data_IF_115213145110
#
_entry.id   IF_115213145110
#
_cell.length_a   1.000
_cell.length_b   1.000
_cell.length_c   1.000
_cell.angle_alpha   90.00
_cell.angle_beta   90.00
_cell.angle_gamma   90.00
#
_symmetry.space_group_name_H-M   'P 1'
#
loop_
_entity.id
_entity.type
_entity.pdbx_description
1 polymer ?
#
# COMPACT_ATOMS: atom_id res chain seq x y z
N UNK A 1 -4.81 22.11 -26.45
CA UNK A 1 -4.56 23.52 -26.01
C UNK A 1 -4.69 24.43 -27.06
N UNK A 2 -5.48 25.60 -26.96
CA UNK A 2 -5.24 26.74 -27.52
C UNK A 2 -4.32 27.52 -28.44
N UNK A 3 -4.13 28.00 -29.52
CA UNK A 3 -2.98 29.08 -29.97
C UNK A 3 -2.84 29.92 -28.50
N UNK A 4 -1.49 29.96 -28.81
CA UNK A 4 -0.93 30.63 -27.06
C UNK A 4 -0.66 32.17 -27.75
N UNK A 5 -1.02 32.50 -27.10
CA UNK A 5 -0.10 34.48 -26.99
C UNK A 5 0.60 35.07 -26.31
N UNK A 6 1.42 34.22 -25.62
CA UNK A 6 2.12 34.38 -24.88
C UNK A 6 3.28 33.51 -25.43
N UNK A 7 4.41 34.82 -26.26
CA UNK A 7 5.87 34.14 -27.42
C UNK A 7 6.51 33.43 -26.43
N UNK A 8 6.93 33.33 -25.24
CA UNK A 8 7.88 32.58 -24.36
C UNK A 8 6.93 30.97 -24.83
N UNK A 9 5.43 30.58 -24.18
CA UNK A 9 5.05 29.40 -24.64
C UNK A 9 5.31 28.76 -26.18
N UNK A 10 5.24 29.76 -27.44
CA UNK A 10 5.09 29.25 -28.43
C UNK A 10 6.63 28.54 -28.61
N UNK A 11 7.79 29.07 -27.70
CA UNK A 11 9.33 28.69 -28.01
C UNK A 11 9.44 27.70 -27.52
N UNK A 12 8.41 27.15 -26.54
CA UNK A 12 8.60 25.79 -25.73
C UNK A 12 8.63 24.80 -26.88
N UNK A 13 9.83 23.58 -26.16
CA UNK A 13 9.71 22.61 -26.92
C UNK A 13 8.37 21.48 -26.79
N UNK A 14 8.05 21.17 -27.79
CA UNK A 14 7.25 20.30 -27.66
C UNK A 14 7.18 18.53 -27.95
N UNK A 15 7.04 17.69 -26.92
CA UNK A 15 7.37 16.26 -26.96
C UNK A 15 6.26 15.74 -28.27
N UNK A 16 7.38 15.47 -28.75
CA UNK A 16 6.38 14.69 -30.16
C UNK A 16 5.94 15.29 -31.40
N UNK A 17 6.14 16.56 -31.02
CA UNK A 17 5.26 18.00 -32.22
C UNK A 17 6.45 18.74 -32.22
N UNK A 18 5.99 19.54 -33.40
CA UNK A 18 6.74 21.23 -33.67
C UNK A 18 5.92 22.08 -32.86
N UNK A 19 7.33 22.78 -32.10
CA UNK A 19 6.80 23.93 -31.27
C UNK A 19 6.87 25.07 -32.33
N UNK A 20 5.54 25.82 -31.18
CA UNK A 20 4.74 27.62 -32.41
C UNK A 20 3.37 27.36 -31.65
N UNK A 21 3.05 28.75 -31.55
CA UNK A 21 1.80 29.12 -31.69
C UNK A 21 0.91 28.73 -32.86
N UNK A 22 0.05 27.39 -31.75
CA UNK A 22 -1.04 26.98 -32.90
C UNK A 22 -1.78 26.29 -31.91
N UNK A 23 -3.19 25.58 -32.58
CA UNK A 23 -3.53 24.75 -31.93
C UNK A 23 -3.11 23.54 -31.58
N UNK A 24 -3.73 22.88 -30.83
CA UNK A 24 -2.77 21.43 -30.10
C UNK A 24 -4.16 20.70 -29.77
N UNK A 25 -4.80 20.27 -31.14
CA UNK A 25 -5.88 19.57 -30.72
C UNK A 25 -6.02 18.33 -31.61
N UNK A 26 -4.88 18.41 -32.15
CA UNK A 26 -4.30 17.20 -33.37
C UNK A 26 -4.79 15.93 -32.71
N UNK A 27 -5.47 14.78 -33.76
CA UNK A 27 -5.64 13.24 -33.15
C UNK A 27 -4.46 12.89 -33.59
N UNK A 28 -3.81 13.07 -34.95
CA UNK A 28 -2.50 12.40 -35.79
C UNK A 28 -1.38 12.56 -34.63
N UNK A 29 -0.95 13.17 -33.79
CA UNK A 29 0.54 13.37 -32.52
C UNK A 29 0.59 11.54 -32.59
N UNK A 30 1.97 11.29 -32.00
CA UNK A 30 2.12 10.13 -31.54
C UNK A 30 1.21 9.87 -30.23
N UNK A 31 0.99 10.46 -29.54
CA UNK A 31 0.36 10.24 -27.83
C UNK A 31 -0.96 9.94 -27.91
N UNK A 32 -1.44 10.61 -28.70
CA UNK A 32 -2.76 10.45 -29.01
C UNK A 32 -3.11 9.29 -29.73
N UNK A 33 -1.80 8.78 -30.59
CA UNK A 33 -2.27 7.68 -31.57
C UNK A 33 -2.30 6.59 -30.49
N UNK A 34 -1.34 6.45 -29.17
CA UNK A 34 -0.72 5.77 -28.55
C UNK A 34 -2.05 5.44 -27.34
N UNK A 35 -2.72 6.43 -27.07
CA UNK A 35 -4.10 6.49 -26.16
C UNK A 35 -4.87 5.62 -26.85
N UNK A 36 -5.40 6.16 -27.94
CA UNK A 36 -6.12 5.39 -28.59
C UNK A 36 -5.84 4.00 -29.15
N UNK A 37 -4.78 3.57 -29.18
CA UNK A 37 -4.99 2.25 -29.52
C UNK A 37 -5.09 1.35 -28.07
N UNK A 38 -4.12 1.74 -26.99
CA UNK A 38 -4.26 1.21 -25.72
C UNK A 38 -6.23 1.34 -25.05
N UNK A 39 -6.53 2.46 -25.72
CA UNK A 39 -7.94 2.33 -25.46
C UNK A 39 -8.82 1.31 -26.10
N UNK A 40 -8.91 1.14 -27.54
CA UNK A 40 -9.23 -0.01 -28.37
C UNK A 40 -8.47 -0.93 -28.00
N UNK A 41 -7.48 -1.71 -27.55
CA UNK A 41 -7.17 -2.75 -27.18
C UNK A 41 -8.06 -2.97 -25.81
N UNK A 42 -8.23 -2.15 -24.81
CA UNK A 42 -8.75 -2.68 -23.80
C UNK A 42 -10.26 -2.74 -23.68
N UNK A 43 -10.82 -2.36 -24.68
CA UNK A 43 -12.62 -2.02 -25.60
C UNK A 43 -12.40 -3.65 -26.19
N UNK A 44 -11.86 -3.87 -26.82
CA UNK A 44 -11.27 -5.49 -27.52
C UNK A 44 -10.89 -6.68 -26.44
N UNK A 45 -10.26 -5.97 -25.08
CA UNK A 45 -10.09 -7.01 -24.34
C UNK A 45 -10.29 -6.76 -22.95
N UNK A 46 -11.83 -6.98 -22.52
CA UNK A 46 -12.14 -5.90 -21.17
C UNK A 46 -11.42 -6.08 -19.83
N UNK A 47 -10.80 -8.00 -20.04
CA UNK A 47 -9.68 -8.56 -18.92
C UNK A 47 -8.37 -7.12 -18.41
N UNK A 48 -8.50 -6.11 -19.64
CA UNK A 48 -7.41 -5.28 -19.47
C UNK A 48 -7.65 -4.46 -18.42
N UNK A 49 -9.09 -4.65 -18.75
CA UNK A 49 -9.43 -2.85 -17.36
C UNK A 49 -9.95 -3.66 -16.48
N UNK A 50 -10.76 -4.51 -16.29
CA UNK A 50 -11.50 -4.59 -14.78
C UNK A 50 -11.10 -6.72 -14.83
N UNK A 51 -10.14 -7.43 -15.44
CA UNK A 51 -9.53 -8.66 -14.86
C UNK A 51 -8.72 -8.59 -13.54
N UNK A 52 -8.49 -10.09 -12.82
CA UNK A 52 -7.92 -9.75 -11.79
C UNK A 52 -6.17 -10.17 -12.30
N UNK A 53 -5.75 -9.05 -11.48
CA UNK A 53 -4.16 -9.06 -11.22
C UNK A 53 -3.36 -9.88 -10.65
N UNK A 54 -2.60 -10.55 -11.25
CA UNK A 54 -1.33 -11.05 -10.91
C UNK A 54 0.04 -10.55 -10.86
N UNK A 55 0.89 -10.02 -10.05
CA UNK A 55 2.52 -10.10 -10.49
C UNK A 55 2.85 -11.38 -10.62
N UNK A 56 3.88 -11.37 -11.75
CA UNK A 56 4.63 -12.58 -12.01
C UNK A 56 6.13 -11.89 -12.10
N UNK A 57 6.52 -10.77 -12.37
CA UNK A 57 8.06 -10.45 -12.55
C UNK A 57 8.05 -9.37 -12.29
N UNK A 58 8.97 -8.52 -11.36
CA UNK A 58 9.91 -7.22 -11.36
C UNK A 58 10.88 -7.20 -10.89
N UNK A 59 11.78 -6.89 -12.50
CA UNK A 59 13.28 -6.41 -12.01
C UNK A 59 13.56 -5.38 -10.93
N UNK A 60 14.56 -5.53 -10.08
CA UNK A 60 15.04 -4.62 -9.52
C UNK A 60 16.12 -3.57 -10.40
N UNK A 61 15.08 -2.59 -10.16
CA UNK A 61 15.51 -1.38 -11.13
C UNK A 61 14.92 -1.43 -12.75
N UNK A 62 16.19 -1.18 -13.31
CA UNK A 62 15.64 -0.95 -14.89
C UNK A 62 15.56 -2.54 -15.69
N UNK A 63 14.67 -2.70 -16.20
CA UNK A 63 14.23 -3.86 -16.51
C UNK A 63 12.41 -4.18 -16.71
N UNK A 64 11.94 -5.31 -17.16
CA UNK A 64 10.91 -5.98 -17.05
C UNK A 64 10.06 -5.63 -15.65
N UNK A 65 8.67 -5.36 -15.99
CA UNK A 65 7.71 -5.75 -14.95
C UNK A 65 6.69 -6.59 -15.59
N UNK A 66 5.67 -7.40 -15.12
CA UNK A 66 5.11 -8.36 -16.04
C UNK A 66 3.94 -9.42 -14.58
N UNK A 67 3.07 -8.62 -15.17
CA UNK A 67 1.56 -9.30 -14.34
C UNK A 67 0.75 -9.78 -15.76
N UNK A 68 -0.17 -11.06 -14.61
CA UNK A 68 -1.10 -11.61 -15.42
C UNK A 68 -2.51 -10.84 -15.25
N UNK A 69 -3.41 -10.71 -16.56
CA UNK A 69 -4.55 -9.90 -15.77
C UNK A 69 -5.82 -11.19 -16.73
N UNK A 70 -6.42 -10.99 -15.57
CA UNK A 70 -7.39 -12.90 -16.03
C UNK A 70 -8.91 -12.40 -16.32
N UNK A 71 -9.53 -12.96 -16.64
CA UNK A 71 -10.93 -12.20 -17.29
C UNK A 71 -11.56 -13.44 -16.27
N UNK A 72 -12.15 -12.56 -15.72
CA UNK A 72 -13.94 -13.62 -15.04
C UNK A 72 -14.65 -14.22 -15.20
N UNK A 73 -15.19 -14.26 -16.55
CA UNK A 73 -15.85 -15.19 -17.42
C UNK A 73 -15.60 -15.76 -17.95
N UNK A 74 -14.40 -15.55 -18.96
CA UNK A 74 -13.81 -16.90 -20.06
C UNK A 74 -12.54 -17.26 -19.45
N UNK A 75 -12.58 -17.17 -17.98
CA UNK A 75 -11.26 -17.60 -17.73
C UNK A 75 -9.61 -17.54 -18.52
N UNK A 76 -9.40 -16.87 -18.86
CA UNK A 76 -8.59 -16.20 -20.08
C UNK A 76 -7.91 -15.57 -19.65
N UNK A 77 -6.02 -16.08 -19.48
CA UNK A 77 -5.10 -14.90 -18.99
C UNK A 77 -4.46 -14.69 -20.47
N UNK A 78 -4.39 -13.13 -19.59
CA UNK A 78 -3.37 -11.99 -20.84
C UNK A 78 -2.00 -12.08 -19.86
N UNK A 79 -1.09 -12.33 -20.51
CA UNK A 79 0.23 -11.86 -20.17
C UNK A 79 0.82 -10.24 -20.30
N UNK A 80 0.73 -9.39 -19.37
CA UNK A 80 0.97 -7.96 -19.74
C UNK A 80 2.86 -7.88 -19.56
N UNK A 81 3.51 -6.76 -20.17
CA UNK A 81 5.17 -6.85 -20.02
C UNK A 81 5.40 -5.44 -20.15
N UNK A 82 5.76 -4.63 -19.98
CA UNK A 82 6.29 -3.76 -19.58
C UNK A 82 8.13 -3.31 -19.29
N UNK A 83 9.00 -3.03 -20.82
CA UNK A 83 10.27 -3.10 -20.18
C UNK A 83 11.06 -1.02 -20.15
N UNK A 84 11.13 -1.23 -18.95
CA UNK A 84 11.48 0.13 -19.03
C UNK A 84 13.42 0.65 -19.09
N UNK A 85 13.66 -0.62 -19.49
CA UNK A 85 15.23 -0.37 -20.23
C UNK A 85 15.29 -0.29 -22.00
N UNK A 86 16.22 0.29 -22.43
CA UNK A 86 16.65 0.63 -24.10
C UNK A 86 16.81 -0.66 -24.91
N UNK A 87 16.89 -1.58 -24.16
CA UNK A 87 17.56 -2.92 -25.10
C UNK A 87 16.53 -4.03 -24.73
N UNK A 88 15.66 -4.65 -25.64
CA UNK A 88 15.42 -6.16 -25.10
C UNK A 88 15.29 -7.22 -24.02
N UNK A 89 14.61 -7.45 -23.27
CA UNK A 89 14.83 -8.17 -22.28
C UNK A 89 13.93 -9.54 -22.32
N UNK A 90 14.95 -10.38 -22.07
CA UNK A 90 14.08 -11.75 -22.07
C UNK A 90 13.96 -12.14 -20.58
N UNK A 91 12.68 -12.07 -20.41
CA UNK A 91 12.53 -13.06 -18.82
C UNK A 91 11.39 -14.54 -18.62
N UNK A 92 11.64 -14.86 -17.63
CA UNK A 92 10.99 -16.28 -17.72
C UNK A 92 10.08 -15.70 -16.41
N UNK A 93 8.50 -15.86 -16.54
CA UNK A 93 7.56 -16.08 -15.74
C UNK A 93 6.58 -16.95 -15.85
N UNK A 94 5.84 -17.16 -14.76
CA UNK A 94 4.91 -18.22 -13.90
C UNK A 94 3.33 -17.83 -15.06
N UNK A 95 2.78 -18.65 -15.24
CA UNK A 95 1.27 -18.38 -16.17
C UNK A 95 0.54 -19.29 -15.42
N UNK A 96 -0.91 -18.81 -14.83
CA UNK A 96 -1.81 -19.91 -15.08
C UNK A 96 -2.47 -20.64 -16.18
N UNK A 97 -2.04 -20.85 -17.29
CA UNK A 97 -2.59 -22.11 -18.17
C UNK A 97 -1.41 -22.43 -18.82
N UNK A 98 -1.19 -23.39 -18.25
CA UNK A 98 0.52 -24.23 -18.56
C UNK A 98 0.07 -25.03 -20.11
N UNK A 99 1.46 -25.42 -20.86
CA UNK A 99 0.61 -25.86 -22.14
C UNK A 99 0.35 -25.18 -23.05
N UNK A 100 -0.41 -23.91 -22.81
CA UNK A 100 -1.09 -22.61 -23.87
C UNK A 100 -0.13 -21.80 -25.06
N UNK A 101 -0.55 -21.63 -25.90
CA UNK A 101 0.22 -20.99 -26.79
C UNK A 101 -0.69 -19.63 -26.74
N UNK A 102 0.17 -18.46 -26.35
CA UNK A 102 0.40 -17.23 -26.02
C UNK A 102 0.23 -16.27 -27.32
N UNK A 103 -0.80 -15.99 -27.43
CA UNK A 103 -1.20 -15.29 -29.17
C UNK A 103 -0.46 -13.46 -28.61
N UNK A 104 0.63 -12.86 -29.58
CA UNK A 104 0.65 -11.24 -29.16
C UNK A 104 -0.73 -10.86 -29.88
N UNK A 105 -0.93 -9.78 -29.00
CA UNK A 105 -2.48 -8.81 -29.28
C UNK A 105 -1.97 -7.40 -28.65
N UNK A 106 -0.71 -6.94 -28.32
CA UNK A 106 -0.64 -5.94 -28.54
C UNK A 106 1.44 -5.66 -28.26
N UNK A 107 1.98 -4.31 -28.77
CA UNK A 107 3.36 -4.58 -28.99
C UNK A 107 3.72 -5.29 -30.07
N UNK A 108 5.09 -4.75 -30.29
CA UNK A 108 5.91 -5.54 -31.14
C UNK A 108 6.89 -7.21 -31.35
N UNK A 109 6.71 -7.58 -29.89
CA UNK A 109 7.15 -8.53 -29.59
C UNK A 109 6.32 -9.78 -30.10
N UNK A 110 6.84 -11.17 -30.11
CA UNK A 110 6.38 -12.28 -30.49
C UNK A 110 5.41 -13.18 -29.62
N UNK A 111 4.51 -13.95 -29.91
CA UNK A 111 3.65 -14.59 -29.11
C UNK A 111 4.68 -15.68 -28.33
N UNK A 112 4.55 -16.88 -27.38
CA UNK A 112 5.09 -17.87 -27.08
C UNK A 112 4.56 -19.06 -26.16
N UNK A 113 5.04 -20.07 -25.79
CA UNK A 113 4.06 -20.86 -25.30
C UNK A 113 4.62 -21.25 -24.53
N UNK A 114 3.71 -21.61 -23.41
CA UNK A 114 3.89 -21.58 -21.80
C UNK A 114 4.47 -23.31 -21.52
N UNK A 115 5.24 -23.92 -20.89
CA UNK A 115 5.47 -25.23 -20.84
C UNK A 115 4.32 -26.08 -19.90
N UNK A 116 4.67 -27.05 -19.58
CA UNK A 116 3.72 -28.00 -19.01
C UNK A 116 4.01 -27.52 -17.57
N UNK A 117 4.56 -27.03 -16.63
CA UNK A 117 4.73 -26.61 -15.86
C UNK A 117 4.60 -24.96 -15.43
N UNK A 118 3.74 -24.19 -16.62
CA UNK A 118 3.59 -23.28 -16.51
C UNK A 118 4.36 -22.33 -16.64
N UNK A 119 5.60 -22.52 -16.89
CA UNK A 119 6.45 -21.58 -17.36
C UNK A 119 6.64 -21.11 -18.26
N UNK A 120 6.62 -19.73 -18.80
CA UNK A 120 6.66 -19.13 -20.29
C UNK A 120 8.00 -18.01 -20.00
N UNK A 121 9.01 -18.27 -21.09
CA UNK A 121 9.50 -17.32 -21.79
C UNK A 121 9.43 -15.83 -22.96
N UNK A 122 9.14 -14.88 -22.64
CA UNK A 122 9.19 -14.14 -23.40
C UNK A 122 10.59 -12.92 -23.20
N UNK A 123 10.59 -12.42 -24.48
CA UNK A 123 11.51 -11.60 -24.77
C UNK A 123 10.51 -9.75 -24.67
N UNK A 124 10.56 -9.12 -24.38
CA UNK A 124 9.65 -8.15 -24.22
C UNK A 124 10.68 -6.58 -24.84
N UNK A 125 10.42 -5.90 -26.08
CA UNK A 125 11.29 -5.11 -26.48
C UNK A 125 11.51 -3.47 -25.47
N UNK A 126 12.57 -2.91 -25.53
CA UNK A 126 13.19 -2.50 -25.00
C UNK A 126 12.12 -0.91 -25.04
N UNK A 127 11.73 -0.16 -23.68
CA UNK A 127 10.96 0.79 -24.26
C UNK A 127 9.46 0.58 -24.58
N UNK A 128 9.01 -0.73 -24.74
CA UNK A 128 7.26 -1.20 -25.17
C UNK A 128 6.74 -1.74 -24.06
N UNK A 129 5.62 -2.16 -23.93
CA UNK A 129 4.95 -3.10 -23.62
C UNK A 129 4.40 -3.46 -24.74
N UNK A 130 4.66 -5.57 -24.00
CA UNK A 130 3.92 -6.52 -24.87
C UNK A 130 2.58 -7.27 -24.10
N UNK A 131 1.98 -7.47 -24.58
CA UNK A 131 0.88 -7.92 -24.03
C UNK A 131 -0.20 -9.25 -24.81
N UNK A 132 0.58 -10.10 -24.22
CA UNK A 132 0.30 -12.04 -24.70
C UNK A 132 -1.08 -12.03 -24.49
N UNK A 133 -2.31 -12.93 -25.05
CA UNK A 133 -3.02 -13.66 -24.78
C UNK A 133 -3.17 -14.83 -24.68
N UNK A 134 -3.64 -15.77 -23.64
CA UNK A 134 -3.63 -17.03 -23.74
C UNK A 134 -4.90 -17.41 -24.57
N UNK A 135 -4.50 -18.96 -25.33
CA UNK A 135 -5.43 -19.24 -26.75
C UNK A 135 -6.11 -20.69 -25.95
N UNK A 136 -5.87 -20.45 -24.10
CA UNK A 136 -7.15 -21.58 -23.67
C UNK A 136 -7.13 -20.98 -22.61
N UNK A 137 -8.47 -21.18 -22.01
CA UNK A 137 -8.73 -21.13 -20.46
C UNK A 137 -7.87 -21.60 -19.22
N UNK A 138 -7.77 -21.12 -18.19
CA UNK A 138 -7.04 -21.84 -16.97
C UNK A 138 -7.89 -22.94 -17.17
N UNK A 139 -7.23 -24.26 -16.61
CA UNK A 139 -7.75 -25.54 -16.18
C UNK A 139 -8.71 -25.36 -14.57
N UNK A 140 -9.25 -25.96 -14.74
CA UNK A 140 -10.25 -25.92 -13.67
C UNK A 140 -9.81 -26.13 -12.31
N UNK A 141 -9.91 -25.66 -11.03
CA UNK A 141 -8.35 -26.47 -9.99
C UNK A 141 -8.97 -27.74 -9.73
N UNK A 142 -8.22 -28.79 -9.67
CA UNK A 142 -8.55 -29.93 -9.49
C UNK A 142 -9.13 -30.55 -7.95
N UNK A 143 -8.65 -29.86 -7.09
CA UNK A 143 -9.03 -29.58 -5.45
C UNK A 143 -9.49 -27.99 -5.12
N UNK A 144 -10.29 -28.10 -4.03
CA UNK A 144 -10.50 -26.52 -3.62
C UNK A 144 -9.04 -25.97 -2.88
N UNK A 145 -8.99 -24.66 -3.13
CA UNK A 145 -7.59 -24.36 -2.48
C UNK A 145 -7.57 -24.72 -0.84
N UNK A 146 -6.02 -24.31 -0.13
CA UNK A 146 -6.11 -24.82 0.98
C UNK A 146 -5.57 -23.48 1.92
N UNK A 147 -6.01 -23.18 2.60
CA UNK A 147 -5.67 -22.19 3.56
C UNK A 147 -4.74 -22.57 4.56
N UNK A 148 -3.32 -22.50 4.57
CA UNK A 148 -2.35 -23.23 5.41
C UNK A 148 -2.47 -23.37 6.58
N UNK A 149 -2.57 -21.71 7.17
CA UNK A 149 -2.82 -21.26 8.70
C UNK A 149 -4.19 -20.93 9.02
N UNK A 150 -4.32 -20.53 10.11
CA UNK A 150 -5.43 -19.90 10.14
C UNK A 150 -4.78 -17.87 10.08
N UNK A 151 -5.83 -17.43 9.84
CA UNK A 151 -5.64 -16.08 9.76
C UNK A 151 -4.99 -15.10 10.49
N UNK A 152 -4.24 -14.57 10.42
CA UNK A 152 -3.12 -13.89 11.31
C UNK A 152 -3.29 -12.47 11.36
N UNK A 153 -3.90 -11.61 12.43
CA UNK A 153 -4.70 -10.40 12.90
C UNK A 153 -3.71 -9.73 13.85
N UNK A 154 -3.23 -8.58 13.20
CA UNK A 154 -1.78 -8.03 13.30
C UNK A 154 -0.80 -8.90 13.74
N UNK A 155 0.02 -8.18 15.22
CA UNK A 155 1.30 -8.91 15.61
C UNK A 155 0.91 -9.84 16.71
N UNK A 156 -0.35 -10.28 16.64
CA UNK A 156 -0.55 -11.00 17.96
C UNK A 156 -1.16 -10.75 19.18
N UNK A 157 -1.41 -9.64 19.27
CA UNK A 157 -2.34 -8.98 20.21
C UNK A 157 -3.87 -8.52 19.46
N UNK A 158 -4.52 -7.52 20.69
CA UNK A 158 -5.67 -6.61 19.82
C UNK A 158 -5.21 -5.55 18.78
N UNK A 159 -6.27 -5.87 17.70
CA UNK A 159 -6.24 -4.70 16.67
C UNK A 159 -6.41 -3.04 17.20
N UNK A 160 -5.25 -2.62 16.72
CA UNK A 160 -5.39 -0.69 17.14
C UNK A 160 -5.05 -0.13 15.86
N UNK A 161 -5.39 0.91 16.04
CA UNK A 161 -4.92 1.74 14.88
C UNK A 161 -5.26 1.16 13.13
N UNK A 162 -4.37 1.09 11.98
CA UNK A 162 -3.98 -0.10 10.79
C UNK A 162 -3.52 -1.15 11.19
N UNK A 163 -4.47 -2.35 11.49
CA UNK A 163 -3.94 -3.19 11.58
C UNK A 163 -4.42 -3.89 10.29
N UNK A 164 -3.62 -5.59 9.87
CA UNK A 164 -3.38 -5.79 8.77
C UNK A 164 -4.03 -7.59 9.21
N UNK A 165 -4.63 -8.20 8.25
CA UNK A 165 -5.13 -9.42 8.20
C UNK A 165 -3.92 -9.79 6.93
N UNK A 166 -3.66 -11.41 7.37
CA UNK A 166 -3.09 -11.75 6.22
C UNK A 166 -3.65 -13.42 5.95
N UNK A 167 -3.55 -14.03 5.29
CA UNK A 167 -3.81 -15.66 4.62
C UNK A 167 -2.87 -16.10 4.24
N UNK A 168 -2.48 -16.75 4.66
CA UNK A 168 -1.60 -17.86 3.74
C UNK A 168 -2.02 -19.09 3.01
N UNK A 169 -1.60 -19.16 1.68
CA UNK A 169 -2.34 -19.96 0.77
C UNK A 169 -1.47 -21.00 0.09
N UNK A 170 -1.91 -22.40 0.04
CA UNK A 170 -0.75 -23.61 -0.74
C UNK A 170 -1.04 -22.60 -2.34
N UNK A 171 0.35 -23.22 -2.70
CA UNK A 171 0.44 -23.14 -4.56
C UNK A 171 -0.60 -23.86 -4.94
N UNK A 172 -1.21 -23.25 -6.32
CA UNK A 172 -2.35 -24.28 -6.81
C UNK A 172 -2.52 -22.94 -8.10
N UNK A 173 -3.97 -23.04 -8.37
CA UNK A 173 -4.57 -22.39 -9.19
C UNK A 173 -5.01 -21.33 -8.96
N UNK A 174 -4.76 -19.94 -9.99
CA UNK A 174 -5.40 -18.77 -9.32
C UNK A 174 -6.52 -18.32 -7.94
N UNK A 175 -6.08 -17.87 -7.38
CA UNK A 175 -7.52 -17.38 -5.90
C UNK A 175 -7.48 -16.06 -5.75
N UNK A 176 -8.91 -15.49 -5.43
CA UNK A 176 -8.81 -14.45 -5.27
C UNK A 176 -9.17 -14.72 -2.99
N UNK A 177 -8.68 -14.23 -2.39
CA UNK A 177 -9.10 -13.96 -0.98
C UNK A 177 -9.98 -13.04 -0.33
N UNK A 178 -10.78 -13.27 -0.27
CA UNK A 178 -12.28 -12.19 0.23
C UNK A 178 -11.68 -12.27 2.50
N UNK A 179 -11.53 -11.70 2.89
CA UNK A 179 -11.49 -10.98 4.14
C UNK A 179 -13.18 -10.70 4.60
N UNK A 180 -13.06 -11.76 5.40
CA UNK A 180 -14.38 -11.08 6.35
C UNK A 180 -14.55 -10.81 7.57
N UNK A 181 -15.33 -10.13 8.39
CA UNK A 181 -14.93 -10.20 10.02
C UNK A 181 -16.80 -9.93 10.61
N UNK A 182 -16.55 -10.60 12.13
CA UNK A 182 -17.99 -10.16 12.65
C UNK A 182 -17.73 -10.10 14.14
N UNK A 183 -18.28 -9.21 14.70
CA UNK A 183 -18.50 -9.56 16.24
C UNK A 183 -18.54 -11.14 16.99
N UNK A 184 -17.92 -11.48 17.69
CA UNK A 184 -17.71 -12.50 18.36
C UNK A 184 -19.26 -13.08 18.78
N UNK A 185 -19.85 -14.43 18.04
CA UNK A 185 -21.09 -14.96 18.76
C UNK A 185 -22.19 -13.99 17.63
N UNK A 186 -21.72 -13.27 16.90
CA UNK A 186 -23.01 -12.85 16.08
C UNK A 186 -23.40 -13.50 14.58
N UNK A 187 -24.28 -13.60 13.52
CA UNK A 187 -24.52 -14.61 12.81
C UNK A 187 -23.75 -13.79 11.08
N UNK A 188 -24.12 -12.57 11.25
CA UNK A 188 -23.47 -11.61 9.65
C UNK A 188 -22.21 -11.37 9.36
N UNK A 189 -21.80 -11.73 8.49
CA UNK A 189 -20.65 -11.52 8.15
C UNK A 189 -20.49 -10.56 7.45
N UNK A 190 -19.57 -9.30 7.25
CA UNK A 190 -18.93 -8.09 6.58
C UNK A 190 -18.07 -8.52 6.31
N UNK A 191 -18.02 -7.81 4.91
CA UNK A 191 -16.82 -8.27 3.76
C UNK A 191 -16.30 -6.78 3.87
N UNK A 192 -14.61 -7.47 4.26
CA UNK A 192 -13.55 -6.25 4.85
C UNK A 192 -12.81 -5.76 3.46
N UNK A 193 -13.05 -6.80 2.29
CA UNK A 193 -11.96 -6.68 1.16
C UNK A 193 -11.81 -8.00 0.29
N UNK A 194 -11.84 -7.62 -0.86
CA UNK A 194 -10.40 -8.63 -1.43
C UNK A 194 -9.20 -8.62 -2.20
N UNK A 195 -8.33 -9.66 -2.00
CA UNK A 195 -7.17 -9.08 -2.46
C UNK A 195 -6.67 -10.20 -3.55
N UNK A 196 -6.36 -10.10 -4.42
CA UNK A 196 -6.55 -11.28 -5.92
C UNK A 196 -4.71 -10.89 -5.85
N UNK A 197 -3.70 -10.41 -5.33
CA UNK A 197 -2.54 -10.97 -5.52
C UNK A 197 -1.29 -10.95 -4.57
N UNK A 198 -1.14 -12.50 -4.25
CA UNK A 198 -0.25 -12.90 -2.88
C UNK A 198 0.69 -12.36 -3.20
N UNK A 199 1.22 -12.17 -1.58
CA UNK A 199 1.23 -12.57 -0.11
C UNK A 199 -0.10 -12.04 0.19
N UNK A 200 -1.65 -12.68 -0.04
CA UNK A 200 -2.49 -11.85 0.31
C UNK A 200 -2.70 -10.95 1.86
N UNK A 201 -3.32 -10.00 1.80
CA UNK A 201 -3.89 -9.73 2.93
C UNK A 201 -4.59 -8.33 3.01
N UNK A 202 -5.03 -7.73 4.11
CA UNK A 202 -6.09 -6.66 3.90
C UNK A 202 -5.98 -5.55 4.97
N UNK A 203 -5.41 -4.37 4.81
CA UNK A 203 -5.15 -3.67 5.71
C UNK A 203 -6.65 -2.90 6.12
N UNK A 204 -6.62 -2.73 7.60
CA UNK A 204 -8.59 -2.05 8.43
C UNK A 204 -8.23 -1.15 9.12
N UNK A 205 -8.72 -0.41 9.04
CA UNK A 205 -8.98 0.51 10.28
C UNK A 205 -9.77 0.30 11.04
N UNK A 206 -9.09 0.41 12.75
CA UNK A 206 -9.80 -0.21 13.83
C UNK A 206 -10.96 0.78 14.05
N UNK A 207 -10.26 2.09 14.20
CA UNK A 207 -11.10 3.38 14.35
C UNK A 207 -12.96 3.00 14.30
N UNK A 208 -13.00 2.84 13.04
CA UNK A 208 -14.44 2.45 12.52
C UNK A 208 -15.15 1.46 13.12
N UNK A 209 -14.77 0.38 14.00
CA UNK A 209 -14.80 -0.79 14.60
C UNK A 209 -15.29 -0.75 15.66
N UNK A 210 -16.26 -1.11 16.12
CA UNK A 210 -16.92 -1.12 17.77
C UNK A 210 -15.38 -2.11 18.31
N UNK A 211 -15.20 -1.75 19.42
CA UNK A 211 -14.54 -2.25 20.42
C UNK A 211 -14.87 -3.46 21.06
N UNK A 212 -14.19 -4.86 21.05
CA UNK A 212 -14.43 -5.98 21.45
C UNK A 212 -13.84 -7.16 20.78
N UNK A 213 -14.98 -8.46 20.89
CA UNK A 213 -14.14 -10.08 20.31
C UNK A 213 -14.64 -10.05 19.01
N UNK A 214 -13.83 -10.41 18.02
CA UNK A 214 -14.65 -10.58 16.49
C UNK A 214 -14.05 -12.08 16.68
N UNK A 215 -14.93 -12.79 15.22
CA UNK A 215 -13.88 -13.80 14.68
C UNK A 215 -14.01 -13.27 12.99
N UNK A 216 -12.59 -13.39 12.34
CA UNK A 216 -12.49 -13.23 11.27
C UNK A 216 -12.14 -14.66 10.28
N UNK A 217 -12.27 -14.02 8.79
CA UNK A 217 -12.32 -15.46 8.08
C UNK A 217 -11.93 -15.13 6.94
N UNK A 218 -10.47 -15.79 6.38
CA UNK A 218 -10.41 -15.63 4.96
C UNK A 218 -10.71 -16.96 4.10
N UNK A 219 -11.34 -16.24 2.67
CA UNK A 219 -11.94 -17.41 2.14
C UNK A 219 -11.22 -17.05 0.75
N UNK A 220 -10.66 -18.11 -0.01
CA UNK A 220 -9.86 -18.47 -0.78
C UNK A 220 -11.22 -18.87 -1.63
N UNK A 221 -11.13 -18.52 -2.86
CA UNK A 221 -12.15 -18.58 -3.92
C UNK A 221 -11.11 -18.96 -5.00
N UNK A 222 -11.40 -20.54 -6.12
CA UNK A 222 -10.74 -20.11 -7.52
C UNK A 222 -11.74 -19.56 -8.60
N UNK A 223 -11.47 -19.26 -9.45
CA UNK A 223 -11.75 -19.25 -11.07
C UNK A 223 -13.54 -19.83 -11.24
N UNK A 224 -13.39 -21.00 -10.94
CA UNK A 224 -14.11 -22.33 -11.08
C UNK A 224 -15.32 -21.97 -9.53
N UNK A 225 -14.77 -21.36 -9.00
CA UNK A 225 -15.68 -21.47 -7.69
C UNK A 225 -15.47 -22.15 -6.27
N UNK A 226 -14.22 -22.85 -6.40
CA UNK A 226 -14.12 -23.61 -5.78
C UNK A 226 -13.64 -22.90 -4.44
N UNK A 227 -13.87 -23.32 -3.25
CA UNK A 227 -13.42 -22.40 -1.90
C UNK A 227 -12.73 -23.19 -1.11
N UNK A 228 -11.82 -22.42 -0.33
CA UNK A 228 -11.25 -23.17 0.82
C UNK A 228 -11.02 -22.04 1.91
N UNK A 229 -11.25 -22.10 3.41
CA UNK A 229 -10.85 -20.89 4.34
C UNK A 229 -10.50 -21.16 5.20
N UNK A 230 -9.90 -20.25 5.96
CA UNK A 230 -9.64 -19.86 7.62
C UNK A 230 -10.24 -19.59 7.91
N UNK A 231 -10.66 -19.37 9.62
CA UNK A 231 -10.91 -18.49 10.53
C UNK A 231 -10.17 -18.44 11.34
N UNK A 232 -10.13 -17.34 12.26
CA UNK A 232 -9.53 -16.88 13.12
C UNK A 232 -10.37 -16.03 14.59
N UNK A 233 -10.23 -16.11 15.99
CA UNK A 233 -10.41 -15.11 16.47
C UNK A 233 -9.61 -13.92 17.17
N UNK A 234 -9.92 -13.18 17.00
CA UNK A 234 -9.33 -11.40 17.36
C UNK A 234 -10.00 -10.42 17.84
N UNK A 235 -8.98 -10.00 18.97
CA UNK A 235 -9.86 -8.97 19.46
C UNK A 235 -9.49 -7.35 19.31
N UNK A 236 -10.47 -6.47 18.68
CA UNK A 236 -10.40 -5.09 18.44
C UNK A 236 -10.27 -3.80 20.12
N UNK A 237 -9.14 -3.53 20.10
CA UNK A 237 -9.39 -2.85 21.24
C UNK A 237 -9.96 -1.69 21.09
N UNK A 238 -10.74 -1.22 22.11
CA UNK A 238 -10.86 0.45 22.35
C UNK A 238 -9.77 1.19 22.02
N UNK A 239 -10.01 1.43 20.90
CA UNK A 239 -9.39 2.81 20.01
C UNK A 239 -9.65 3.50 21.78
N UNK A 240 -8.47 4.26 22.35
CA UNK A 240 -8.76 5.78 22.47
C UNK A 240 -8.96 6.56 21.50
N UNK A 241 -10.13 6.91 21.53
CA UNK A 241 -10.42 8.18 20.36
C UNK A 241 -9.19 9.03 20.44
N UNK A 242 -8.45 8.64 18.83
CA UNK A 242 -6.87 8.77 19.43
C UNK A 242 -6.01 8.61 20.30
N UNK A 243 -5.33 7.33 19.69
CA UNK A 243 -4.60 6.32 20.27
C UNK A 243 -4.16 7.09 21.93
N UNK A 244 -3.66 6.26 22.88
CA UNK A 244 -3.27 6.67 24.25
C UNK A 244 -2.25 7.91 23.94
N UNK A 245 -3.27 8.92 24.43
CA UNK A 245 -2.57 10.66 24.47
C UNK A 245 -0.96 10.29 24.66
N UNK A 246 -0.54 10.66 23.53
CA UNK A 246 1.25 11.05 24.52
C UNK A 246 1.71 12.64 24.19
N UNK A 247 1.73 12.82 25.45
CA UNK A 247 2.35 14.62 25.84
C UNK A 247 3.43 14.46 25.79
N UNK A 248 4.13 15.51 25.57
CA UNK A 248 5.47 15.98 26.53
C UNK A 248 5.56 17.30 26.87
N UNK A 249 4.94 16.83 28.37
CA UNK A 249 4.79 18.42 29.41
C UNK A 249 6.10 18.75 29.63
N UNK A 250 6.57 19.91 29.77
CA UNK A 250 7.62 20.54 30.15
C UNK A 250 7.55 22.35 30.24
N UNK A 251 8.70 22.71 30.63
CA UNK A 251 8.62 24.23 30.99
C UNK A 251 8.96 25.15 29.68
N UNK A 252 8.41 24.33 28.64
CA UNK A 252 8.23 25.50 27.38
C UNK A 252 6.55 25.21 27.01
N UNK A 253 6.10 24.38 27.64
CA UNK A 253 4.48 24.35 27.22
C UNK A 253 3.62 25.70 27.01
N UNK A 254 3.84 26.45 27.91
CA UNK A 254 2.77 28.14 27.91
C UNK A 254 3.38 28.58 26.97
N UNK A 255 4.44 28.43 26.24
CA UNK A 255 4.98 29.22 25.03
C UNK A 255 4.72 28.29 23.95
N UNK A 256 4.49 27.06 24.10
CA UNK A 256 3.67 26.61 22.86
C UNK A 256 2.12 26.34 22.57
N UNK A 257 1.51 27.36 23.81
CA UNK A 257 0.13 27.69 23.62
C UNK A 257 -0.75 26.49 25.25
N UNK A 258 0.36 26.21 25.48
CA UNK A 258 -0.86 25.62 26.78
C UNK A 258 -1.15 26.89 27.92
N UNK A 259 -2.20 26.64 28.72
CA UNK A 259 -2.72 27.13 30.08
C UNK A 259 -1.18 27.32 31.00
N UNK A 260 -0.44 26.68 30.61
CA UNK A 260 0.47 26.66 32.00
C UNK A 260 1.84 25.51 31.04
N UNK A 261 2.76 25.27 32.48
CA UNK A 261 3.73 24.40 32.27
C UNK A 261 3.52 23.18 32.86
N UNK A 262 3.89 21.91 32.22
CA UNK A 262 3.73 20.98 33.24
C UNK A 262 2.55 19.89 33.02
N UNK A 263 1.92 20.45 32.37
CA UNK A 263 0.55 19.95 31.66
C UNK A 263 0.25 18.19 31.01
N UNK A 264 0.11 17.23 31.69
CA UNK A 264 -0.09 15.87 30.92
C UNK A 264 -0.89 16.28 30.28
N UNK A 265 -2.10 16.96 30.32
CA UNK A 265 -3.48 16.85 29.17
C UNK A 265 -3.51 18.01 28.27
N UNK A 266 -2.60 18.55 28.03
CA UNK A 266 -2.33 19.65 26.82
C UNK A 266 -2.17 19.01 25.50
N UNK A 267 -3.02 19.22 24.82
CA UNK A 267 -2.79 18.77 23.65
C UNK A 267 -1.92 19.74 22.37
N UNK A 268 -2.49 21.01 22.55
CA UNK A 268 -1.01 21.58 22.01
C UNK A 268 0.22 21.09 21.94
N UNK A 269 0.70 20.20 22.81
CA UNK A 269 2.00 19.33 22.67
C UNK A 269 1.81 17.80 23.18
N UNK A 270 0.62 17.59 22.03
CA UNK A 270 0.37 16.04 21.63
C UNK A 270 1.18 15.53 20.75
N UNK A 271 1.81 14.62 20.71
CA UNK A 271 2.82 13.65 19.75
C UNK A 271 2.03 12.76 19.12
N UNK A 272 2.05 12.45 17.84
CA UNK A 272 1.45 11.68 16.82
C UNK A 272 2.77 10.79 16.22
N UNK A 273 1.92 10.07 15.69
CA UNK A 273 2.45 8.77 14.93
C UNK A 273 1.81 8.47 13.48
N UNK A 274 1.73 8.75 12.48
CA UNK A 274 0.83 9.03 11.09
C UNK A 274 1.32 7.90 10.52
N UNK A 275 2.12 7.58 10.37
CA UNK A 275 2.83 6.11 10.18
C UNK A 275 2.86 4.71 10.78
N UNK A 276 1.93 5.26 11.77
CA UNK A 276 2.15 3.72 13.15
C UNK A 276 3.29 2.83 13.01
N UNK A 277 4.58 3.54 12.86
CA UNK A 277 5.87 2.65 13.40
C UNK A 277 6.21 2.66 14.90
N UNK A 278 5.47 3.55 15.83
CA UNK A 278 5.52 3.61 16.91
C UNK A 278 6.35 4.33 17.74
N UNK A 279 7.07 5.11 16.41
CA UNK A 279 7.66 7.03 17.24
C UNK A 279 6.38 7.76 16.52
N UNK A 280 6.34 8.48 17.74
CA UNK A 280 5.86 9.74 18.35
C UNK A 280 6.28 11.04 17.96
N UNK A 281 5.85 11.88 17.53
CA UNK A 281 6.75 13.04 17.08
C UNK A 281 5.68 14.21 16.90
N UNK A 282 6.63 15.05 17.83
CA UNK A 282 5.75 16.75 17.69
C UNK A 282 6.72 17.66 16.90
N UNK A 283 6.51 18.64 16.70
CA UNK A 283 7.11 19.39 16.02
C UNK A 283 6.99 21.05 16.52
N UNK A 284 8.17 21.56 17.39
CA UNK A 284 8.02 23.24 18.03
C UNK A 284 8.55 24.18 17.38
N UNK A 285 7.90 25.20 16.77
CA UNK A 285 7.98 26.22 16.20
C UNK A 285 7.89 27.53 16.88
N UNK A 286 8.72 28.29 16.98
CA UNK A 286 8.50 29.85 17.55
C UNK A 286 8.56 29.83 19.24
N UNK A 287 9.57 28.84 19.61
CA UNK A 287 10.16 28.49 20.73
C UNK A 287 10.99 30.04 20.96
N UNK A 288 11.19 31.03 22.09
CA UNK A 288 12.24 31.77 22.01
C UNK A 288 13.56 30.57 22.37
N UNK A 289 14.55 30.98 22.25
CA UNK A 289 15.70 30.85 22.56
C UNK A 289 15.89 30.80 24.09
N UNK A 290 16.31 29.75 24.40
CA UNK A 290 16.81 29.09 25.96
C UNK A 290 16.87 27.73 26.35
N UNK A 291 17.09 27.27 27.40
CA UNK A 291 17.32 25.78 27.69
C UNK A 291 15.93 25.71 28.31
N UNK A 292 15.08 24.15 28.30
CA UNK A 292 13.68 23.57 28.52
C UNK A 292 14.21 22.47 28.61
N UNK A 293 13.16 21.75 29.05
CA UNK A 293 13.62 20.73 29.98
C UNK A 293 11.23 19.93 29.29
N UNK A 294 11.03 18.40 29.29
CA UNK A 294 10.08 17.76 29.12
C UNK A 294 10.38 16.19 29.86
N UNK A 295 9.27 15.42 29.85
CA UNK A 295 8.85 14.56 29.96
C UNK A 295 7.99 13.97 29.20
N UNK A 296 7.71 12.47 29.04
CA UNK A 296 6.91 11.59 28.15
C UNK A 296 5.56 11.38 29.47
N UNK A 297 4.29 11.96 29.06
CA UNK A 297 3.06 11.84 29.59
C UNK A 297 1.95 10.61 28.63
N UNK A 298 1.24 9.61 28.89
CA UNK A 298 0.60 8.84 28.64
C UNK A 298 -0.53 8.79 29.30
N UNK A 299 -1.63 9.01 28.30
CA UNK A 299 -3.34 9.30 28.47
C UNK A 299 -3.40 10.33 29.11
N UNK A 300 -2.73 11.63 28.89
CA UNK A 300 -3.08 12.45 29.91
C UNK A 300 -2.73 12.87 31.35
N UNK A 301 -2.57 12.08 31.47
CA UNK A 301 -1.70 12.09 33.28
C UNK A 301 -0.86 11.89 33.55
N UNK A 302 -0.03 12.17 35.07
CA UNK A 302 1.32 11.36 35.16
C UNK A 302 1.47 10.31 35.58
N UNK A 303 -0.04 9.35 35.97
CA UNK A 303 0.03 8.05 36.55
C UNK A 303 1.01 7.28 35.62
N UNK A 304 1.47 7.63 34.29
CA UNK A 304 2.75 6.57 33.48
C UNK A 304 3.17 7.94 32.77
N UNK A 305 4.61 7.63 32.85
CA UNK A 305 5.18 8.84 32.26
C UNK A 305 7.05 8.44 31.85
N UNK A 306 7.52 8.96 31.52
CA UNK A 306 8.98 8.46 31.20
C UNK A 306 9.68 9.32 31.02
N UNK A 307 11.17 9.69 31.43
CA UNK A 307 12.10 10.98 31.50
C UNK A 307 13.19 9.64 30.73
N UNK A 308 14.35 10.43 30.98
CA UNK A 308 15.60 10.05 31.01
C UNK A 308 16.05 8.48 30.83
N UNK A 309 16.96 8.59 29.62
CA UNK A 309 17.09 7.22 29.53
C UNK A 309 15.80 5.91 29.07
N UNK A 310 14.47 6.79 29.24
CA UNK A 310 12.88 6.06 29.01
C UNK A 310 13.12 5.56 30.21
N UNK A 311 13.32 5.79 31.53
CA UNK A 311 12.69 5.05 32.84
C UNK A 311 11.45 6.17 32.74
N UNK A 312 10.52 5.24 33.58
CA UNK A 312 9.58 5.21 34.30
C UNK A 312 9.75 5.98 35.06
N UNK A 313 8.90 7.72 35.35
CA UNK A 313 9.30 8.36 36.60
C UNK A 313 11.11 9.13 36.35
N UNK A 314 11.26 8.60 35.32
CA UNK A 314 12.99 9.08 35.01
C UNK A 314 12.91 10.95 34.99
N UNK A 315 14.11 11.21 35.29
CA UNK A 315 14.46 12.54 35.16
C UNK A 315 14.15 13.40 34.07
N UNK A 316 14.02 14.39 34.55
CA UNK A 316 13.35 15.36 33.03
C UNK A 316 14.16 15.09 32.10
N UNK A 317 13.72 15.59 30.68
CA UNK A 317 15.29 15.66 29.47
C UNK A 317 15.21 16.99 29.03
N UNK A 318 16.67 17.30 29.11
CA UNK A 318 16.83 18.75 28.78
C UNK A 318 17.20 18.97 27.16
N UNK A 319 16.90 20.27 26.63
CA UNK A 319 16.85 20.83 25.24
C UNK A 319 16.68 21.78 25.11
N UNK A 320 17.82 22.93 24.20
CA UNK A 320 18.46 24.24 23.63
C UNK A 320 17.54 24.35 22.82
N UNK A 321 16.71 25.28 22.72
CA UNK A 321 16.11 26.18 20.99
C UNK A 321 17.46 27.14 20.87
N UNK A 322 17.54 27.18 19.48
CA UNK A 322 17.99 28.27 18.71
C UNK A 322 17.40 29.49 18.36
N UNK A 323 17.20 30.52 18.60
CA UNK A 323 16.68 31.53 18.14
C UNK A 323 15.96 31.40 16.74
N UNK A 324 14.37 31.27 16.24
CA UNK A 324 14.22 31.15 14.99
C UNK A 324 14.15 29.49 14.59
N UNK A 325 15.17 28.80 15.72
CA UNK A 325 14.89 27.22 14.83
C UNK A 325 14.06 26.45 15.41
N UNK A 326 13.03 25.30 14.17
CA UNK A 326 12.38 24.57 15.28
C UNK A 326 13.12 23.36 15.78
N UNK A 327 12.53 22.86 16.84
CA UNK A 327 12.62 21.54 17.57
C UNK A 327 11.69 20.32 16.89
N UNK A 328 11.97 19.35 17.08
CA UNK A 328 11.33 18.19 16.87
C UNK A 328 11.41 17.10 18.27
N UNK A 329 10.55 16.92 19.06
CA UNK A 329 10.68 15.80 20.43
C UNK A 329 9.92 14.38 19.50
N UNK A 330 10.88 13.70 19.99
CA UNK A 330 10.35 12.36 19.22
C UNK A 330 10.20 11.05 20.67
N UNK A 331 10.01 10.43 20.29
CA UNK A 331 9.39 9.00 21.56
C UNK A 331 9.12 7.80 21.15
N UNK A 332 10.33 6.77 20.83
CA UNK A 332 10.15 5.55 20.39
C UNK A 332 9.19 4.83 22.18
N UNK A 333 8.00 4.30 21.59
CA UNK A 333 7.09 3.79 22.37
C UNK A 333 7.27 2.49 22.87
N UNK A 334 8.78 1.53 21.88
CA UNK A 334 9.08 0.11 22.27
C UNK A 334 10.05 0.45 23.82
N UNK A 335 10.85 0.74 23.44
CA UNK A 335 12.27 2.01 24.33
C UNK A 335 12.22 2.58 25.51
N UNK A 336 10.59 3.49 25.33
CA UNK A 336 10.24 4.48 26.12
C UNK A 336 11.18 6.15 26.06
N UNK A 337 12.44 5.88 24.99
CA UNK A 337 13.24 6.52 24.85
C UNK A 337 12.66 8.08 24.00
N UNK A 338 12.65 9.01 24.84
CA UNK A 338 12.61 10.80 23.94
C UNK A 338 13.82 11.27 23.82
N UNK A 339 13.67 12.08 22.73
CA UNK A 339 15.00 12.94 22.59
C UNK A 339 14.26 14.13 21.96
N UNK A 340 15.03 15.64 22.02
CA UNK A 340 14.72 16.83 21.42
C UNK A 340 15.37 16.60 19.99
N UNK A 341 15.27 17.33 19.14
CA UNK A 341 16.21 17.69 17.82
C UNK A 341 16.09 18.78 17.16
N UNK A 342 17.09 19.35 17.06
CA UNK A 342 17.11 21.15 15.84
C UNK A 342 17.59 20.11 14.59
N UNK A 343 17.33 20.66 13.50
CA UNK A 343 17.68 20.42 12.09
C UNK A 343 19.16 20.69 12.03
#
# INVERSE_FOLDING_TARGET
>A
MFTTRVEQYAEDAIIGGTPGARDYYGTDVPVYQHIAALTKLRAEHPALANGIQIERFAADGEGVYAFSRIDRESNVEYLVAVNNAKDPQAVRVATATPGAAFASVFGSGEGATSGTDGSLEMTVPGREALVLKAGAAIPAALHPPTVTAAVKAGNGGPLTGQAKLTADVAPGAPVEVTFAGRPKGTGEWTVLGTDDNPAYGRYLDTSAVVPGDYEVVAVARTLDGKVGYASASTTVAAGAEGGTQVTAPGSYQAKAGCSGDWQPDCTATALTDPDGDGTYTLELTGLPAGDYEFKIAIGGTWDENYGGDGKKDGTNISFTVTDGQPVTISYDEATHRAAAASP
#
